data_IF_605758217912
#
_entry.id   IF_605758217912
#
_cell.length_a   1.000
_cell.length_b   1.000
_cell.length_c   1.000
_cell.angle_alpha   90.00
_cell.angle_beta   90.00
_cell.angle_gamma   90.00
#
_symmetry.space_group_name_H-M   'P 1'
#
loop_
_entity.id
_entity.type
_entity.pdbx_description
1 polymer ?
#
# COMPACT_ATOMS: atom_id res chain seq x y z
N UNK A 1 1.50 -41.01 1.98
CA UNK A 1 2.10 -39.72 1.38
C UNK A 1 1.64 -38.86 2.53
N UNK A 2 2.78 -38.12 3.19
CA UNK A 2 3.22 -36.99 4.12
C UNK A 2 2.53 -35.68 3.56
N UNK A 3 1.46 -35.51 4.91
CA UNK A 3 0.85 -33.79 4.63
C UNK A 3 1.88 -33.24 5.04
N UNK A 4 2.24 -32.02 4.19
CA UNK A 4 3.32 -31.10 3.93
C UNK A 4 2.39 -30.37 5.22
N UNK A 5 2.21 -30.35 6.28
CA UNK A 5 1.67 -29.41 7.47
C UNK A 5 2.84 -28.24 7.75
N UNK A 6 2.65 -27.38 6.31
CA UNK A 6 3.26 -25.85 6.27
C UNK A 6 2.63 -25.04 7.32
N UNK A 7 3.56 -24.67 8.60
CA UNK A 7 3.10 -23.31 9.78
C UNK A 7 1.85 -22.66 8.60
N UNK A 8 0.66 -21.94 9.33
CA UNK A 8 0.09 -20.94 8.54
C UNK A 8 1.55 -19.26 8.55
N UNK A 9 1.22 -18.84 7.00
CA UNK A 9 2.07 -18.21 6.27
C UNK A 9 1.68 -17.13 7.57
N UNK A 10 3.01 -16.32 8.59
CA UNK A 10 2.70 -15.28 9.38
C UNK A 10 2.08 -13.87 8.75
N UNK A 11 1.37 -13.11 9.45
CA UNK A 11 1.23 -11.68 8.41
C UNK A 11 2.22 -10.74 8.32
N UNK A 12 3.49 -11.08 8.56
CA UNK A 12 4.24 -9.88 8.27
C UNK A 12 5.22 -10.93 7.29
N UNK A 13 5.19 -12.03 7.22
CA UNK A 13 5.66 -12.70 6.17
C UNK A 13 4.61 -12.38 4.86
N UNK A 14 3.54 -12.06 4.57
CA UNK A 14 2.39 -11.73 3.85
C UNK A 14 2.84 -10.56 3.32
N UNK A 15 3.05 -9.56 4.49
CA UNK A 15 3.45 -8.15 3.77
C UNK A 15 4.94 -7.64 3.45
N UNK A 16 5.87 -8.46 4.13
CA UNK A 16 7.24 -8.58 3.18
C UNK A 16 7.11 -8.77 1.90
N UNK A 17 6.08 -9.72 1.38
CA UNK A 17 6.09 -10.33 0.04
C UNK A 17 5.31 -9.25 -0.43
N UNK A 18 4.54 -8.68 -0.53
CA UNK A 18 3.85 -7.35 -0.92
C UNK A 18 4.48 -6.23 -1.33
N UNK A 19 5.49 -6.18 -0.40
CA UNK A 19 6.88 -5.29 0.20
C UNK A 19 8.00 -5.47 -1.43
N UNK A 20 8.03 -6.80 -1.79
CA UNK A 20 8.84 -6.79 -2.60
C UNK A 20 8.00 -6.95 -4.08
N UNK A 21 7.16 -7.22 -4.09
CA UNK A 21 5.92 -7.19 -4.84
C UNK A 21 5.82 -5.32 -5.46
N UNK A 22 5.73 -4.59 -3.90
CA UNK A 22 5.88 -3.01 -4.52
C UNK A 22 7.04 -2.39 -4.95
N UNK A 23 8.22 -2.59 -4.17
CA UNK A 23 9.82 -2.20 -4.86
C UNK A 23 9.50 -3.14 -6.34
N UNK A 24 9.22 -4.19 -6.82
CA UNK A 24 9.56 -4.39 -8.20
C UNK A 24 8.67 -3.74 -9.38
N UNK A 25 7.50 -3.49 -9.06
CA UNK A 25 6.33 -2.39 -9.65
C UNK A 25 7.39 -0.61 -9.92
N UNK A 26 7.57 -0.37 -8.70
CA UNK A 26 8.75 1.03 -8.59
C UNK A 26 9.64 0.69 -9.68
N UNK A 27 10.28 -0.20 -9.38
CA UNK A 27 11.54 -0.65 -10.46
C UNK A 27 11.33 -0.39 -12.11
N UNK A 28 9.83 -1.17 -12.09
CA UNK A 28 9.43 -1.23 -13.49
C UNK A 28 9.19 0.52 -13.65
N UNK A 29 8.28 0.97 -12.65
CA UNK A 29 8.07 2.51 -13.38
C UNK A 29 9.56 2.83 -13.57
N UNK A 30 10.19 2.93 -12.98
CA UNK A 30 11.52 4.02 -12.87
C UNK A 30 12.05 3.53 -14.30
N UNK A 31 12.45 2.21 -14.35
CA UNK A 31 12.91 1.67 -16.11
C UNK A 31 12.14 2.33 -17.77
N UNK A 32 10.95 2.66 -17.23
CA UNK A 32 10.50 3.14 -18.10
C UNK A 32 10.60 4.35 -18.24
N UNK A 33 10.86 5.39 -17.10
CA UNK A 33 10.65 6.89 -16.89
C UNK A 33 12.22 7.24 -17.36
N UNK A 34 13.25 6.62 -17.02
CA UNK A 34 14.79 6.55 -17.04
C UNK A 34 14.92 6.43 -18.84
N UNK A 35 14.29 5.79 -19.62
CA UNK A 35 14.27 5.42 -20.97
C UNK A 35 14.28 6.62 -22.15
N UNK A 36 15.33 6.62 -23.06
CA UNK A 36 15.35 7.43 -23.71
C UNK A 36 14.31 7.00 -24.86
N UNK A 37 13.91 6.07 -25.02
CA UNK A 37 12.83 5.90 -25.77
C UNK A 37 11.43 4.71 -25.30
N UNK A 38 10.43 4.86 -26.02
CA UNK A 38 9.68 4.20 -25.05
C UNK A 38 9.75 2.67 -25.24
N UNK A 39 9.02 1.96 -24.38
CA UNK A 39 9.23 0.64 -24.08
C UNK A 39 8.39 -0.11 -24.66
N UNK A 40 6.81 0.29 -24.74
CA UNK A 40 5.87 -0.52 -24.78
C UNK A 40 5.41 0.28 -26.41
N UNK A 41 6.58 0.60 -27.64
CA UNK A 41 6.33 1.07 -28.83
C UNK A 41 6.00 2.44 -28.85
N UNK A 42 5.02 3.16 -27.95
CA UNK A 42 4.71 4.91 -27.68
C UNK A 42 4.65 4.53 -26.20
N UNK A 43 4.72 6.47 -26.06
CA UNK A 43 5.20 6.55 -24.62
C UNK A 43 3.86 6.85 -24.22
N UNK A 44 2.32 6.76 -24.62
CA UNK A 44 0.87 6.42 -24.20
C UNK A 44 0.92 5.14 -23.49
N UNK A 45 1.13 4.28 -24.12
CA UNK A 45 1.24 2.68 -24.08
C UNK A 45 2.29 2.74 -22.77
N UNK A 46 3.39 3.59 -22.68
CA UNK A 46 4.32 3.24 -21.36
C UNK A 46 3.76 3.74 -20.19
N UNK A 47 3.11 4.97 -20.49
CA UNK A 47 1.72 5.81 -19.36
C UNK A 47 1.22 4.87 -18.77
N UNK A 48 0.35 3.86 -19.86
CA UNK A 48 -0.08 3.47 -19.23
C UNK A 48 -0.41 2.17 -18.52
N UNK A 49 0.78 1.61 -18.98
CA UNK A 49 1.84 0.15 -18.37
C UNK A 49 2.23 0.63 -16.53
N UNK A 50 2.60 2.25 -16.71
CA UNK A 50 3.06 2.46 -15.30
C UNK A 50 2.31 3.20 -14.63
N UNK A 51 0.85 3.44 -14.95
CA UNK A 51 -0.28 3.36 -14.28
C UNK A 51 -1.09 2.30 -13.52
N UNK A 52 -0.98 0.99 -14.05
CA UNK A 52 -1.28 -0.28 -14.01
C UNK A 52 -0.47 -0.61 -12.71
N UNK A 53 0.65 -0.38 -13.16
CA UNK A 53 1.62 -1.02 -11.81
C UNK A 53 1.41 0.36 -10.54
N UNK A 54 1.41 1.01 -10.61
CA UNK A 54 0.65 2.23 -9.58
C UNK A 54 -0.43 2.00 -8.36
N UNK A 55 -1.30 1.57 -9.56
CA UNK A 55 -2.78 1.05 -9.26
C UNK A 55 -2.84 -0.20 -8.20
N UNK A 56 -1.45 -1.25 -8.84
CA UNK A 56 -1.12 -2.53 -7.86
C UNK A 56 -0.65 -2.04 -6.86
N UNK A 57 0.18 -1.29 -7.00
CA UNK A 57 0.93 -0.69 -5.31
C UNK A 57 -0.17 -0.41 -4.88
N UNK A 58 -0.96 0.40 -4.98
CA UNK A 58 -1.85 0.81 -4.13
C UNK A 58 -2.61 0.12 -3.29
N UNK A 59 -2.73 -1.38 -4.59
CA UNK A 59 -3.94 -2.81 -4.08
C UNK A 59 -3.34 -3.09 -2.90
N UNK A 60 -1.70 -3.24 -3.11
CA UNK A 60 -1.18 -4.28 -2.00
C UNK A 60 -0.66 -3.52 -0.62
N UNK A 61 -0.52 -2.52 -0.94
CA UNK A 61 -0.53 -1.24 0.70
C UNK A 61 -1.95 -1.56 1.17
N UNK A 62 -3.13 -1.86 0.64
CA UNK A 62 -4.24 -1.72 1.15
C UNK A 62 -4.30 -2.84 1.75
N UNK A 63 -3.96 -3.86 1.25
CA UNK A 63 -4.20 -5.43 1.58
C UNK A 63 -3.10 -5.43 2.71
N UNK A 64 -2.31 -5.09 2.97
CA UNK A 64 -1.15 -4.73 3.87
C UNK A 64 -1.26 -3.85 5.47
N UNK A 65 -2.39 -3.19 5.06
CA UNK A 65 -3.27 -2.90 5.99
C UNK A 65 -4.04 -3.93 7.01
N UNK A 66 -4.89 -4.72 5.85
CA UNK A 66 -5.16 -5.89 6.55
C UNK A 66 -4.52 -6.96 6.75
N UNK A 67 -3.30 -7.37 5.97
CA UNK A 67 -2.69 -8.58 6.92
C UNK A 67 -1.89 -7.72 8.50
N UNK A 68 -1.98 -6.56 8.77
CA UNK A 68 -1.65 -6.02 10.36
C UNK A 68 -2.55 -6.37 11.00
N UNK A 69 -3.85 -6.17 10.67
CA UNK A 69 -4.84 -5.84 11.58
C UNK A 69 -5.53 -7.70 11.20
N UNK A 70 -5.53 -8.40 10.93
CA UNK A 70 -6.14 -9.37 10.49
C UNK A 70 -7.84 -9.74 10.93
N UNK A 71 -7.23 -10.27 12.27
CA UNK A 71 -8.40 -10.51 12.98
C UNK A 71 -9.56 -9.60 13.26
N UNK A 72 -9.26 -8.69 13.15
CA UNK A 72 -9.79 -7.29 14.04
C UNK A 72 -10.73 -6.60 12.33
N UNK A 73 -10.32 -6.72 11.73
CA UNK A 73 -10.61 -6.47 9.95
C UNK A 73 -11.76 -7.81 9.75
N UNK A 74 -11.44 -9.04 9.99
CA UNK A 74 -12.41 -10.48 9.89
C UNK A 74 -13.38 -10.29 10.53
N UNK A 75 -13.31 -9.69 12.30
CA UNK A 75 -14.60 -9.47 13.09
C UNK A 75 -15.16 -8.31 12.59
N UNK A 76 -14.51 -7.27 12.36
CA UNK A 76 -15.38 -6.29 11.78
C UNK A 76 -16.26 -6.80 10.19
N UNK A 77 -16.09 -7.38 9.29
CA UNK A 77 -16.55 -7.93 7.74
C UNK A 77 -17.90 -8.80 8.65
N UNK A 78 -17.49 -9.69 9.46
CA UNK A 78 -18.14 -10.69 10.19
C UNK A 78 -20.04 -10.00 10.36
N UNK A 79 -19.74 -8.73 10.82
CA UNK A 79 -21.16 -7.76 11.17
C UNK A 79 -21.79 -7.16 10.04
N UNK A 80 -21.25 -7.36 8.81
CA UNK A 80 -21.95 -6.68 7.82
C UNK A 80 -22.62 -7.63 6.96
N UNK A 81 -23.79 -6.99 6.68
CA UNK A 81 -25.49 -7.81 5.87
C UNK A 81 -25.15 -8.32 4.67
N UNK A 82 -24.30 -7.56 3.72
CA UNK A 82 -23.94 -7.89 2.30
C UNK A 82 -22.65 -8.89 2.28
N UNK A 83 -21.64 -8.94 2.44
CA UNK A 83 -20.70 -9.75 2.72
C UNK A 83 -19.66 -9.71 3.84
N UNK A 84 -20.36 -11.06 4.91
CA UNK A 84 -19.52 -11.23 5.62
C UNK A 84 -18.06 -11.62 5.62
N UNK A 85 -17.78 -12.02 4.52
CA UNK A 85 -16.57 -12.85 3.94
C UNK A 85 -15.28 -11.63 3.71
N UNK A 86 -14.41 -11.46 4.21
CA UNK A 86 -13.43 -10.42 4.26
C UNK A 86 -12.32 -10.86 3.17
N UNK A 87 -12.36 -12.10 2.82
CA UNK A 87 -11.71 -12.89 1.47
C UNK A 87 -12.27 -12.03 0.16
N UNK A 88 -13.44 -11.57 0.48
CA UNK A 88 -14.10 -10.95 -0.93
C UNK A 88 -13.78 -10.17 -1.45
N UNK A 89 -13.19 -9.51 -0.77
CA UNK A 89 -13.15 -7.78 -0.36
C UNK A 89 -12.16 -7.31 -1.46
N UNK A 90 -12.19 -6.24 -2.81
CA UNK A 90 -11.44 -6.52 -3.75
C UNK A 90 -11.54 -4.77 -4.03
N UNK A 91 -12.03 -3.54 -3.22
CA UNK A 91 -12.60 -2.60 -3.64
C UNK A 91 -11.74 -1.83 -2.98
N UNK A 92 -10.60 -1.23 -3.44
CA UNK A 92 -9.68 -0.72 -2.47
C UNK A 92 -10.08 0.34 -1.67
N UNK A 93 -11.13 1.46 -2.14
CA UNK A 93 -11.56 2.66 -1.39
C UNK A 93 -12.41 2.08 -0.23
N UNK A 94 -13.09 1.34 -0.20
CA UNK A 94 -13.94 0.53 0.55
C UNK A 94 -13.21 -0.25 1.84
N UNK A 95 -12.30 -0.62 1.57
CA UNK A 95 -11.16 -1.57 2.69
C UNK A 95 -10.58 -0.39 3.37
N UNK A 96 -9.87 0.78 2.58
CA UNK A 96 -8.97 1.05 2.85
C UNK A 96 -10.25 3.11 4.12
N UNK A 97 -11.34 2.71 4.18
CA UNK A 97 -12.81 3.16 4.88
C UNK A 97 -13.08 2.33 5.83
N UNK A 98 -12.92 1.03 5.79
CA UNK A 98 -12.97 0.30 6.70
C UNK A 98 -12.04 -0.04 7.61
N UNK A 99 -10.70 -0.05 7.39
CA UNK A 99 -9.18 0.15 7.95
C UNK A 99 -9.34 1.06 9.22
N UNK A 100 -9.85 2.37 8.71
CA UNK A 100 -9.65 3.30 9.19
C UNK A 100 -10.65 3.23 10.00
N UNK A 101 -11.84 2.57 10.42
CA UNK A 101 -12.59 2.42 11.49
C UNK A 101 -12.02 1.84 12.36
N UNK A 102 -11.51 0.87 11.96
CA UNK A 102 -10.41 -0.02 13.18
C UNK A 102 -9.16 0.18 13.83
N UNK A 103 -8.20 1.44 13.14
CA UNK A 103 -6.89 1.55 13.51
C UNK A 103 -6.54 2.77 13.08
N UNK A 104 -5.96 3.13 13.79
CA UNK A 104 -4.96 4.75 13.45
C UNK A 104 -4.21 4.52 12.27
N UNK A 105 -3.58 3.64 12.37
CA UNK A 105 -2.25 2.74 11.35
C UNK A 105 -3.09 2.03 10.37
N UNK A 106 -4.14 2.43 9.50
CA UNK A 106 -4.38 2.08 8.13
C UNK A 106 -3.45 1.89 7.20
N UNK A 107 -2.52 3.15 7.24
CA UNK A 107 -1.95 2.61 5.90
C UNK A 107 -0.06 2.65 6.61
N UNK A 108 0.89 2.24 5.87
CA UNK A 108 2.20 2.62 6.03
C UNK A 108 2.59 3.81 6.69
N UNK A 109 3.14 3.96 7.43
CA UNK A 109 3.81 5.35 8.08
C UNK A 109 4.91 5.80 8.00
N UNK A 110 5.29 6.91 7.26
CA UNK A 110 6.59 6.87 6.32
C UNK A 110 7.68 7.18 7.64
N UNK A 111 8.70 6.85 7.89
CA UNK A 111 9.70 7.14 8.75
C UNK A 111 10.85 7.77 7.86
N UNK A 112 11.70 9.18 9.18
CA UNK A 112 12.38 9.74 8.36
C UNK A 112 13.57 9.65 9.44
N UNK A 113 14.64 10.35 9.41
CA UNK A 113 15.89 9.87 10.29
C UNK A 113 16.02 9.02 11.47
N UNK A 114 16.85 8.20 11.78
CA UNK A 114 16.78 7.79 13.00
C UNK A 114 17.81 8.04 14.04
N UNK A 115 17.44 8.39 15.59
CA UNK A 115 18.30 8.79 15.74
C UNK A 115 18.58 8.14 16.71
N UNK A 116 19.73 7.79 17.55
CA UNK A 116 19.99 7.07 18.76
C UNK A 116 20.20 8.22 20.15
N UNK A 117 19.36 7.63 21.09
CA UNK A 117 19.21 8.67 22.24
C UNK A 117 19.61 7.92 23.18
N UNK A 118 20.14 8.88 24.04
CA UNK A 118 20.97 8.77 25.52
C UNK A 118 21.10 7.21 26.16
N UNK A 119 19.67 6.72 26.11
CA UNK A 119 19.50 5.83 26.98
C UNK A 119 19.42 4.66 25.99
N UNK A 120 19.92 4.50 24.36
CA UNK A 120 20.17 3.41 23.82
C UNK A 120 18.72 3.21 22.94
N UNK A 121 18.16 4.29 22.98
CA UNK A 121 17.08 3.65 22.23
C UNK A 121 16.92 4.10 21.08
N UNK A 122 16.31 3.56 20.14
CA UNK A 122 15.99 4.09 18.53
C UNK A 122 14.90 4.83 18.31
N UNK A 123 15.18 6.06 17.98
CA UNK A 123 13.89 6.94 17.48
C UNK A 123 13.35 7.30 16.34
N UNK A 124 12.53 6.89 15.38
CA UNK A 124 12.62 7.96 14.18
C UNK A 124 11.39 8.64 14.15
N UNK A 125 12.40 10.00 13.61
CA UNK A 125 11.27 10.78 12.64
C UNK A 125 10.11 10.50 12.07
N UNK A 126 9.21 11.27 12.19
CA UNK A 126 8.26 11.55 11.07
C UNK A 126 8.99 11.46 9.86
N UNK A 127 8.11 10.45 8.64
CA UNK A 127 8.75 11.09 7.12
C UNK A 127 8.01 12.69 6.45
N UNK A 128 8.59 12.79 5.30
CA UNK A 128 8.04 14.36 5.05
C UNK A 128 6.22 14.04 5.27
N UNK A 129 6.02 13.06 3.94
CA UNK A 129 4.82 12.99 3.32
C UNK A 129 3.84 12.71 4.21
N UNK A 130 2.82 12.66 4.56
CA UNK A 130 1.68 12.33 4.89
C UNK A 130 0.97 10.72 4.76
N UNK A 131 1.01 9.95 5.24
CA UNK A 131 -0.40 8.64 4.48
C UNK A 131 -1.47 9.10 4.81
N UNK A 132 -2.44 9.58 4.44
CA UNK A 132 -3.89 9.63 4.28
C UNK A 132 -4.66 8.47 3.31
N UNK A 133 -6.19 8.16 3.92
CA UNK A 133 -7.01 7.41 2.74
C UNK A 133 -7.34 8.18 1.83
N UNK A 134 -7.59 9.37 1.43
CA UNK A 134 -8.02 10.31 0.69
C UNK A 134 -7.16 10.22 -0.67
N UNK A 135 -5.68 10.29 -0.15
CA UNK A 135 -4.42 10.49 -0.87
C UNK A 135 -4.52 8.48 -1.75
N UNK A 136 -4.19 8.50 -0.99
CA UNK A 136 -4.25 6.46 -1.80
C UNK A 136 -5.58 5.96 -2.54
N UNK A 137 -6.29 6.55 -2.28
CA UNK A 137 -7.99 6.48 -2.68
C UNK A 137 -7.71 7.52 -3.89
N UNK A 138 -7.56 8.76 -4.57
CA UNK A 138 -7.18 9.64 -5.01
C UNK A 138 -6.33 9.02 -6.38
N UNK A 139 -5.23 8.54 -6.01
CA UNK A 139 -4.44 7.74 -6.50
C UNK A 139 -4.91 6.59 -7.01
N UNK A 140 -5.42 5.67 -6.72
CA UNK A 140 -6.26 4.81 -6.88
C UNK A 140 -6.74 4.99 -8.01
N UNK A 141 -7.94 5.89 -8.11
CA UNK A 141 -9.17 5.89 -8.45
C UNK A 141 -8.66 6.36 -10.22
N UNK A 142 -7.23 7.71 -10.20
CA UNK A 142 -6.72 8.64 -10.83
C UNK A 142 -6.04 7.29 -12.10
N UNK A 143 -5.63 6.51 -11.05
CA UNK A 143 -4.53 5.15 -12.21
C UNK A 143 -5.86 4.63 -12.28
N UNK A 144 -7.04 4.39 -12.15
CA UNK A 144 -7.93 3.86 -13.17
C UNK A 144 -8.89 4.58 -14.14
N UNK A 145 -9.11 5.99 -14.13
CA UNK A 145 -9.28 6.59 -14.83
C UNK A 145 -8.57 6.44 -16.12
N UNK A 146 -6.83 6.65 -15.60
CA UNK A 146 -5.93 6.15 -17.38
C UNK A 146 -5.75 4.88 -17.87
N UNK A 147 -6.57 3.80 -17.24
CA UNK A 147 -6.54 2.58 -17.75
C UNK A 147 -7.84 2.32 -18.29
N UNK A 148 -9.06 3.11 -18.41
CA UNK A 148 -10.38 2.82 -18.78
C UNK A 148 -10.15 3.78 -20.42
N UNK A 149 -10.87 2.82 -21.20
CA UNK A 149 -11.09 3.16 -22.66
C UNK A 149 -12.58 4.33 -22.45
N UNK A 150 -12.62 5.25 -23.24
CA UNK A 150 -13.46 6.76 -22.98
C UNK A 150 -14.30 5.69 -23.88
N UNK A 151 -15.34 6.29 -23.91
CA UNK A 151 -16.91 5.89 -24.71
C UNK A 151 -16.98 6.89 -25.90
N UNK A 152 -17.16 5.72 -26.95
CA UNK A 152 -16.43 6.83 -28.34
C UNK A 152 -17.67 7.95 -29.13
N UNK A 153 -18.82 7.26 -28.51
CA UNK A 153 -19.91 8.33 -28.37
C UNK A 153 -20.35 9.30 -27.68
N UNK A 154 -19.13 10.21 -26.35
CA UNK A 154 -19.36 10.82 -25.62
C UNK A 154 -17.82 11.61 -26.11
N UNK A 155 -18.33 12.73 -27.16
CA UNK A 155 -16.88 13.72 -27.61
C UNK A 155 -16.37 14.52 -26.55
N UNK A 156 -17.37 14.96 -25.47
CA UNK A 156 -16.41 15.42 -24.19
C UNK A 156 -15.90 14.62 -23.24
N UNK A 157 -15.94 13.31 -23.07
CA UNK A 157 -15.49 12.33 -22.41
C UNK A 157 -13.94 12.44 -23.34
N UNK A 158 -14.26 12.09 -24.69
CA UNK A 158 -12.79 12.34 -25.52
C UNK A 158 -12.14 13.22 -25.67
N UNK A 159 -12.41 14.34 -25.65
CA UNK A 159 -11.60 15.62 -25.58
C UNK A 159 -11.05 15.74 -24.46
N UNK A 160 -12.16 15.44 -22.96
CA UNK A 160 -10.91 14.97 -21.68
C UNK A 160 -10.22 14.20 -21.86
N UNK A 161 -10.09 12.75 -22.43
CA UNK A 161 -9.27 11.79 -22.23
C UNK A 161 -7.68 12.21 -22.97
N UNK A 162 -7.65 13.59 -23.99
CA UNK A 162 -6.82 13.52 -24.72
C UNK A 162 -6.00 14.38 -24.35
N UNK A 163 -6.76 15.58 -23.16
CA UNK A 163 -6.03 16.69 -22.30
C UNK A 163 -5.07 15.34 -21.29
N UNK A 164 -5.96 14.93 -20.42
CA UNK A 164 -5.48 13.74 -19.53
C UNK A 164 -4.54 13.47 -19.95
N UNK A 165 -3.75 12.56 -21.12
CA UNK A 165 -3.39 11.74 -21.74
C UNK A 165 -1.49 12.44 -22.08
N UNK A 166 -1.99 13.76 -22.53
CA UNK A 166 -1.39 14.92 -22.85
C UNK A 166 -0.59 15.51 -21.12
N UNK A 167 -1.31 14.96 -20.21
CA UNK A 167 -0.69 15.33 -18.82
C UNK A 167 -0.11 14.07 -17.92
N UNK A 168 -0.02 13.23 -18.75
CA UNK A 168 -0.74 11.67 -18.05
C UNK A 168 1.27 11.58 -17.24
N UNK A 169 2.21 11.42 -18.22
CA UNK A 169 3.40 11.60 -17.54
C UNK A 169 4.17 12.36 -16.22
N UNK A 170 3.79 13.62 -16.43
CA UNK A 170 3.76 14.52 -15.34
C UNK A 170 2.93 14.59 -14.23
N UNK A 171 1.95 13.87 -14.58
CA UNK A 171 0.84 13.32 -13.03
C UNK A 171 1.53 11.97 -13.01
N UNK A 172 1.96 10.63 -12.88
CA UNK A 172 2.31 10.01 -12.84
C UNK A 172 3.97 10.01 -12.25
N UNK A 173 4.67 11.15 -12.31
CA UNK A 173 6.11 11.64 -12.05
C UNK A 173 5.48 12.13 -10.53
N UNK A 174 4.51 12.82 -10.06
CA UNK A 174 4.44 13.19 -8.63
C UNK A 174 3.69 12.12 -8.09
N UNK A 175 2.99 11.26 -8.56
CA UNK A 175 2.22 10.03 -7.63
C UNK A 175 3.18 9.45 -7.39
N UNK A 176 3.94 8.81 -8.14
CA UNK A 176 5.03 8.08 -8.03
C UNK A 176 6.08 8.50 -7.03
N UNK A 177 6.71 9.43 -6.80
CA UNK A 177 7.44 10.41 -5.87
C UNK A 177 6.80 9.93 -4.77
N UNK A 178 5.45 10.88 -4.94
CA UNK A 178 4.49 10.92 -3.14
C UNK A 178 4.55 9.05 -2.75
N UNK A 179 4.06 7.79 -3.60
CA UNK A 179 4.28 6.68 -2.93
C UNK A 179 5.31 6.26 -3.02
N UNK A 180 7.13 6.81 -2.86
CA UNK A 180 7.86 6.69 -2.71
C UNK A 180 8.29 7.13 -1.85
N UNK A 181 8.09 7.99 -1.19
CA UNK A 181 7.67 9.14 -0.04
C UNK A 181 7.71 8.22 1.18
N UNK A 182 6.35 7.76 0.65
CA UNK A 182 5.29 7.27 1.93
C UNK A 182 6.12 6.00 2.34
N UNK A 183 6.75 5.31 0.84
CA UNK A 183 6.83 3.39 1.25
C UNK A 183 8.21 3.36 1.17
N UNK A 184 9.14 4.20 0.82
CA UNK A 184 10.90 3.28 1.17
C UNK A 184 11.52 3.12 2.03
N UNK A 185 10.89 4.08 2.84
CA UNK A 185 11.47 3.52 4.59
C UNK A 185 9.93 3.52 5.42
N UNK A 186 9.80 2.78 5.77
CA UNK A 186 7.98 3.08 6.49
C UNK A 186 7.80 2.26 7.69
N UNK A 187 7.14 2.02 8.57
CA UNK A 187 6.63 1.10 9.71
C UNK A 187 4.75 1.09 9.05
N UNK A 188 4.92 -0.46 9.15
CA UNK A 188 3.30 -0.65 9.27
C UNK A 188 2.99 -1.55 11.02
N UNK A 189 2.16 -0.63 11.64
CA UNK A 189 1.94 -1.10 12.92
C UNK A 189 0.55 -1.99 13.04
N UNK A 190 0.63 -2.95 13.50
CA UNK A 190 -0.67 -3.50 14.01
C UNK A 190 -1.07 -3.86 15.49
N UNK A 191 -2.17 -3.45 15.89
CA UNK A 191 -2.57 -3.62 17.31
C UNK A 191 -3.46 -4.71 18.18
N UNK A 192 -3.01 -4.78 19.21
CA UNK A 192 -3.50 -5.94 20.03
C UNK A 192 -5.49 -6.40 19.65
N UNK A 193 -5.66 -7.15 19.87
CA UNK A 193 -6.96 -7.10 19.30
C UNK A 193 -7.47 -8.41 20.14
N UNK A 194 -8.26 -9.09 20.62
CA UNK A 194 -8.87 -10.58 21.12
C UNK A 194 -10.44 -10.49 20.75
N UNK A 195 -11.21 -11.24 19.57
CA UNK A 195 -12.46 -11.11 19.24
C UNK A 195 -12.72 -11.94 20.28
N UNK A 196 -14.20 -10.75 20.48
CA UNK A 196 -15.26 -11.58 20.93
C UNK A 196 -14.97 -10.82 22.88
N UNK A 197 -14.33 -10.22 23.26
CA UNK A 197 -14.01 -9.52 24.43
C UNK A 197 -13.56 -7.74 24.12
N UNK A 198 -12.35 -7.49 22.59
CA UNK A 198 -12.54 -6.20 22.57
C UNK A 198 -13.27 -5.71 21.56
N UNK A 199 -13.64 -4.52 21.83
CA UNK A 199 -14.13 -3.99 20.95
C UNK A 199 -13.54 -3.36 19.77
N UNK A 200 -14.23 -3.94 18.58
CA UNK A 200 -13.33 -3.58 17.07
C UNK A 200 -13.37 -2.19 16.91
N UNK A 201 -13.72 -1.38 17.55
CA UNK A 201 -13.91 0.27 17.14
C UNK A 201 -13.52 0.84 17.34
N UNK A 202 -12.49 0.65 19.08
CA UNK A 202 -11.87 1.27 19.71
C UNK A 202 -10.39 0.81 19.23
N UNK A 203 -9.53 1.80 19.03
CA UNK A 203 -7.97 1.40 19.01
C UNK A 203 -7.27 0.87 19.96
N UNK A 204 -6.30 -0.07 20.10
CA UNK A 204 -5.81 -0.97 21.06
C UNK A 204 -4.54 -0.67 21.08
N UNK A 205 -3.54 -0.83 22.33
CA UNK A 205 -2.27 -0.44 22.19
C UNK A 205 -1.86 -1.36 21.03
N UNK A 206 -0.73 -0.54 20.43
CA UNK A 206 0.17 -1.15 19.22
C UNK A 206 1.23 -2.63 19.80
N UNK A 207 0.94 -3.75 19.06
CA UNK A 207 1.06 -5.03 19.31
C UNK A 207 2.47 -5.18 18.94
N UNK A 208 2.84 -5.12 17.70
CA UNK A 208 3.77 -5.00 16.54
C UNK A 208 3.68 -4.16 15.55
N UNK A 209 4.67 -4.02 15.24
CA UNK A 209 5.58 -2.82 14.31
C UNK A 209 6.80 -3.62 13.37
N UNK A 210 6.25 -3.39 12.14
CA UNK A 210 7.53 -3.73 10.81
C UNK A 210 7.96 -3.03 10.09
N UNK A 211 8.83 -2.88 10.49
CA UNK A 211 9.98 -1.84 9.77
C UNK A 211 10.55 -2.18 8.50
N UNK A 212 10.17 -1.38 7.54
CA UNK A 212 10.57 -1.84 5.88
C UNK A 212 11.43 -0.65 5.52
N UNK A 213 12.38 -1.36 5.38
CA UNK A 213 13.51 -0.86 4.33
C UNK A 213 13.55 -1.46 2.81
N UNK A 214 12.65 -0.96 2.19
CA UNK A 214 12.60 -0.87 0.60
C UNK A 214 14.21 -1.14 -0.07
N UNK A 215 15.10 -0.32 0.31
CA UNK A 215 16.55 -0.23 0.28
C UNK A 215 17.01 0.17 -1.42
N UNK A 216 18.17 -0.42 -1.93
CA UNK A 216 18.57 -0.45 -3.05
C UNK A 216 17.59 -0.13 -3.97
N UNK A 217 17.68 0.68 -4.81
CA UNK A 217 16.58 0.67 -6.44
C UNK A 217 17.10 -0.47 -7.18
N UNK A 218 18.26 -0.72 -7.19
CA UNK A 218 19.08 -1.50 -7.94
C UNK A 218 18.51 -2.87 -8.19
N UNK A 219 17.79 -3.38 -7.38
CA UNK A 219 17.72 -4.82 -6.82
C UNK A 219 16.36 -5.18 -5.81
N UNK A 220 16.09 -6.65 -5.65
CA UNK A 220 14.82 -7.03 -5.12
C UNK A 220 14.92 -6.76 -3.56
N UNK A 221 15.85 -7.10 -2.77
CA UNK A 221 15.58 -7.09 -1.77
C UNK A 221 15.26 -6.12 -0.59
N UNK A 222 14.01 -6.30 0.13
CA UNK A 222 13.91 -5.73 1.29
C UNK A 222 13.89 -6.40 2.72
N UNK A 223 14.59 -5.73 3.35
CA UNK A 223 14.76 -6.03 4.48
C UNK A 223 13.50 -5.00 5.49
N UNK A 224 13.02 -5.90 6.73
CA UNK A 224 11.87 -5.60 7.92
C UNK A 224 12.63 -6.25 8.76
N UNK A 225 12.41 -5.44 10.00
CA UNK A 225 13.03 -5.75 11.11
C UNK A 225 11.20 -5.90 12.13
N UNK A 226 11.23 -6.41 13.03
CA UNK A 226 9.69 -6.96 13.12
C UNK A 226 10.29 -6.34 14.88
N UNK A 227 9.04 -5.68 15.48
CA UNK A 227 9.63 -5.15 16.93
C UNK A 227 7.57 -5.57 17.35
N UNK A 228 7.91 -6.04 18.79
CA UNK A 228 6.48 -6.46 19.49
C UNK A 228 6.68 -5.80 20.52
N UNK A 229 5.47 -5.28 20.90
CA UNK A 229 5.20 -5.11 22.58
C UNK A 229 5.80 -5.70 23.48
N UNK A 230 7.10 -4.85 24.61
CA UNK A 230 6.94 -5.86 25.69
C UNK A 230 6.36 -6.27 26.59
N UNK A 231 6.45 -7.90 27.18
CA UNK A 231 5.37 -7.76 27.96
C UNK A 231 5.89 -7.26 29.45
N UNK A 232 4.27 -7.04 29.95
CA UNK A 232 4.12 -6.07 30.73
C UNK A 232 4.86 -6.83 32.41
#
# INVERSE_FOLDING_TARGET
MSDSSGSPIQPHERYRSAMVEVKQRLRAIDRVLGAKKPRTLTADLDNEFMWLQVRKIVELVTFGGVMADEARYAALRAEAKDNPNYRRDWKVGQILKRLAEITPHYLPRPLGDMLLLKDGTKHFEAGKEKETVERFVQIYELAGEHLHVSNPFDEEAAANQQLMLAQSRARLEVEVRYLKDVLWTHVKIGLAFEPGKDDIRVPANPETAWIVLLGLAGNDEVRMALANAMPD
#
